data_IF_602093082752
#
_entry.id   IF_602093082752
#
_cell.length_a   1.000
_cell.length_b   1.000
_cell.length_c   1.000
_cell.angle_alpha   90.00
_cell.angle_beta   90.00
_cell.angle_gamma   90.00
#
_symmetry.space_group_name_H-M   'P 1'
#
loop_
_entity.id
_entity.type
_entity.pdbx_description
1 polymer ?
#
# COMPACT_ATOMS: atom_id res chain seq x y z
N UNK A 1 -26.06 2.57 -30.74
CA UNK A 1 -26.02 2.87 -29.92
C UNK A 1 -25.63 5.01 -30.02
N UNK A 2 -26.46 5.28 -29.98
CA UNK A 2 -26.95 6.92 -30.41
C UNK A 2 -26.84 7.68 -28.96
N UNK A 3 -25.95 7.17 -27.62
CA UNK A 3 -26.53 7.78 -26.84
C UNK A 3 -25.03 8.61 -26.49
N UNK A 4 -25.28 10.26 -25.87
CA UNK A 4 -24.17 11.25 -25.48
C UNK A 4 -23.83 11.15 -24.25
N UNK A 5 -22.36 10.64 -23.77
CA UNK A 5 -22.04 10.38 -22.57
C UNK A 5 -20.82 12.12 -22.38
N UNK A 6 -21.03 12.60 -21.32
CA UNK A 6 -20.11 13.22 -20.99
C UNK A 6 -18.33 12.86 -20.48
N UNK A 7 -18.25 11.83 -19.80
CA UNK A 7 -17.28 10.91 -19.92
C UNK A 7 -17.18 9.54 -20.56
N UNK A 8 -15.74 9.45 -20.97
CA UNK A 8 -15.55 8.01 -21.26
C UNK A 8 -14.21 7.57 -20.86
N UNK A 9 -14.81 6.49 -19.75
CA UNK A 9 -13.18 5.69 -18.66
C UNK A 9 -12.65 4.87 -19.61
N UNK A 10 -11.29 4.45 -19.58
CA UNK A 10 -11.02 3.49 -20.25
C UNK A 10 -9.94 2.78 -19.84
N UNK A 11 -10.40 1.34 -19.17
CA UNK A 11 -9.96 0.74 -17.95
C UNK A 11 -10.92 0.56 -17.07
N UNK A 12 -9.82 -0.58 -15.96
CA UNK A 12 -11.17 -0.62 -14.94
C UNK A 12 -9.50 -0.92 -14.09
N UNK A 13 -8.45 -0.03 -14.06
CA UNK A 13 -8.02 -0.10 -12.92
C UNK A 13 -8.27 0.64 -11.37
N UNK A 14 -7.61 0.64 -10.56
CA UNK A 14 -8.31 1.34 -9.69
C UNK A 14 -8.72 2.98 -9.61
N UNK A 15 -7.46 3.60 -10.66
CA UNK A 15 -7.77 4.86 -10.55
C UNK A 15 -8.80 4.96 -11.62
N UNK A 16 -8.79 4.15 -12.31
CA UNK A 16 -10.46 4.95 -13.14
C UNK A 16 -11.35 4.62 -12.82
N UNK A 17 -11.33 3.07 -11.96
CA UNK A 17 -12.85 2.81 -11.27
C UNK A 17 -13.11 3.88 -10.10
N UNK A 18 -12.01 4.95 -9.58
CA UNK A 18 -12.30 5.81 -8.78
C UNK A 18 -12.71 6.76 -9.61
N UNK A 19 -12.22 7.35 -10.71
CA UNK A 19 -12.90 8.78 -11.23
C UNK A 19 -14.32 8.09 -11.97
N UNK A 20 -14.49 7.29 -12.33
CA UNK A 20 -15.61 6.61 -12.83
C UNK A 20 -16.69 6.72 -11.61
N UNK A 21 -16.27 6.34 -10.33
CA UNK A 21 -17.16 6.50 -9.55
C UNK A 21 -17.59 7.91 -9.35
N UNK A 22 -16.52 8.69 -8.69
CA UNK A 22 -16.43 10.49 -8.65
C UNK A 22 -17.35 10.76 -9.79
N UNK A 23 -17.51 10.58 -10.58
CA UNK A 23 -17.92 11.59 -12.07
C UNK A 23 -19.40 11.35 -11.99
N UNK A 24 -20.09 9.82 -11.71
CA UNK A 24 -21.31 9.24 -11.46
C UNK A 24 -22.05 10.04 -10.33
N UNK A 25 -21.30 9.74 -9.15
CA UNK A 25 -21.81 10.48 -8.17
C UNK A 25 -22.05 11.79 -8.33
N UNK A 26 -21.48 12.90 -8.88
CA UNK A 26 -21.23 14.26 -9.41
C UNK A 26 -22.48 14.29 -10.24
N UNK A 27 -22.82 13.14 -11.01
CA UNK A 27 -24.60 13.36 -11.61
C UNK A 27 -23.66 13.27 -12.85
N UNK A 28 -22.70 13.57 -13.63
CA UNK A 28 -22.14 12.96 -14.78
C UNK A 28 -22.68 11.51 -15.68
N UNK A 29 -22.85 11.79 -16.98
CA UNK A 29 -23.30 10.57 -17.85
C UNK A 29 -21.68 10.00 -18.38
N UNK A 30 -21.46 8.97 -17.66
CA UNK A 30 -20.22 7.80 -17.68
C UNK A 30 -20.37 6.60 -18.74
N UNK A 31 -19.57 6.91 -19.58
CA UNK A 31 -19.35 5.03 -20.18
C UNK A 31 -17.69 4.94 -19.16
N UNK A 32 -17.81 4.06 -18.75
CA UNK A 32 -16.73 3.10 -18.34
C UNK A 32 -16.51 1.78 -19.28
N UNK A 33 -15.25 1.63 -19.83
CA UNK A 33 -15.25 0.21 -20.40
C UNK A 33 -14.00 -0.23 -20.69
N UNK A 34 -13.31 -1.64 -20.62
CA UNK A 34 -12.19 -1.98 -21.05
C UNK A 34 -12.27 -2.98 -21.95
N UNK A 35 -10.91 -3.13 -22.56
CA UNK A 35 -10.64 -4.33 -23.53
C UNK A 35 -10.74 -5.68 -23.17
N UNK A 36 -10.42 -5.84 -22.20
CA UNK A 36 -10.72 -7.12 -21.24
C UNK A 36 -11.61 -7.88 -20.72
N UNK A 37 -11.87 -8.83 -20.53
CA UNK A 37 -12.56 -9.84 -20.23
C UNK A 37 -12.90 -9.75 -18.64
N UNK A 38 -11.97 -9.21 -17.79
CA UNK A 38 -11.30 -9.10 -16.65
C UNK A 38 -10.99 -7.73 -16.28
N UNK A 39 -11.46 -7.59 -14.86
CA UNK A 39 -10.83 -6.11 -13.79
C UNK A 39 -9.93 -6.14 -13.34
N UNK A 40 -9.46 -4.95 -13.40
CA UNK A 40 -8.12 -4.50 -12.42
C UNK A 40 -6.76 -4.60 -13.36
N UNK A 41 -7.01 -4.83 -14.60
CA UNK A 41 -5.80 -5.06 -15.32
C UNK A 41 -4.13 -5.36 -15.04
N UNK A 42 -3.27 -4.64 -14.77
CA UNK A 42 -1.95 -5.54 -14.12
C UNK A 42 -2.57 -5.57 -12.62
N UNK A 43 -2.59 -4.17 -12.47
CA UNK A 43 -2.87 -4.93 -10.64
C UNK A 43 -3.91 -5.90 -9.90
N UNK A 44 -4.85 -6.75 -10.70
CA UNK A 44 -6.11 -7.56 -10.62
C UNK A 44 -5.07 -8.52 -9.44
N UNK A 45 -5.84 -9.18 -8.58
CA UNK A 45 -5.98 -10.22 -7.91
C UNK A 45 -6.06 -11.93 -9.34
N UNK A 46 -5.00 -12.61 -8.86
CA UNK A 46 -5.20 -13.79 -9.52
C UNK A 46 -5.29 -14.82 -8.90
N UNK A 47 -6.30 -16.12 -9.04
CA UNK A 47 -6.24 -17.55 -8.51
C UNK A 47 -4.48 -18.33 -9.22
N UNK A 48 -4.78 -18.97 -8.56
CA UNK A 48 -3.70 -20.36 -9.16
C UNK A 48 -2.98 -20.36 -10.48
N UNK A 49 -4.19 -20.96 -11.05
CA UNK A 49 -4.26 -21.22 -12.70
C UNK A 49 -4.02 -20.08 -13.22
N UNK A 50 -4.64 -19.01 -13.21
CA UNK A 50 -4.13 -17.40 -14.08
C UNK A 50 -2.92 -16.85 -13.89
N UNK A 51 -2.72 -16.79 -12.10
CA UNK A 51 -0.88 -16.80 -11.44
C UNK A 51 0.17 -17.23 -12.71
N UNK A 52 0.12 -19.13 -12.84
CA UNK A 52 0.93 -19.82 -13.35
C UNK A 52 0.13 -19.82 -14.89
N UNK A 53 -0.55 -19.62 -15.54
CA UNK A 53 -0.48 -19.07 -16.98
C UNK A 53 -0.09 -18.07 -17.10
N UNK A 54 0.06 -16.46 -16.30
CA UNK A 54 0.67 -15.44 -16.60
C UNK A 54 2.32 -15.93 -16.32
N UNK A 55 2.99 -16.70 -15.32
CA UNK A 55 4.44 -16.58 -15.46
C UNK A 55 4.60 -17.86 -15.74
N UNK A 56 4.65 -19.08 -16.16
CA UNK A 56 4.99 -19.89 -16.69
C UNK A 56 4.12 -20.28 -17.94
N UNK A 57 3.21 -20.06 -19.09
CA UNK A 57 3.06 -19.82 -20.21
C UNK A 57 2.03 -21.55 -19.56
N UNK A 58 2.48 -22.19 -19.37
CA UNK A 58 1.35 -22.88 -18.73
C UNK A 58 -0.41 -23.18 -18.38
N UNK A 59 -0.67 -24.23 -18.99
CA UNK A 59 -2.62 -24.27 -18.46
C UNK A 59 -2.92 -24.68 -17.06
N UNK A 60 -2.03 -25.27 -16.58
CA UNK A 60 -1.98 -26.29 -15.24
C UNK A 60 -1.08 -26.06 -14.18
N UNK A 61 -1.00 -25.70 -12.47
CA UNK A 61 0.26 -25.60 -11.99
C UNK A 61 0.08 -27.18 -11.66
N UNK A 62 1.03 -27.48 -10.72
CA UNK A 62 1.51 -28.77 -10.10
C UNK A 62 0.07 -29.39 -9.21
N UNK A 63 -0.26 -30.29 -9.09
CA UNK A 63 -1.37 -31.01 -8.31
C UNK A 63 -1.29 -31.14 -6.79
N UNK A 64 -0.11 -30.94 -6.54
CA UNK A 64 0.73 -30.66 -4.58
C UNK A 64 0.68 -29.34 -4.06
N UNK A 65 -0.11 -28.15 -5.42
CA UNK A 65 -0.02 -26.89 -5.07
C UNK A 65 -1.80 -26.78 -4.25
N UNK A 66 -2.40 -27.44 -4.56
CA UNK A 66 -4.12 -27.43 -4.46
C UNK A 66 -4.73 -27.63 -5.10
N UNK A 67 -5.70 -26.51 -4.89
CA UNK A 67 -6.81 -26.02 -5.17
C UNK A 67 -6.59 -24.46 -6.09
N UNK A 68 -6.89 -24.26 -7.03
CA UNK A 68 -6.62 -22.81 -7.66
C UNK A 68 -7.66 -21.60 -6.75
N UNK A 69 -8.31 -22.22 -6.05
CA UNK A 69 -9.29 -21.32 -5.51
C UNK A 69 -8.93 -21.04 -4.16
N UNK A 70 -8.01 -21.73 -3.71
CA UNK A 70 -7.69 -21.75 -2.05
C UNK A 70 -6.40 -20.41 -2.41
N UNK A 71 -6.67 -19.39 -3.75
CA UNK A 71 -5.33 -18.67 -4.06
C UNK A 71 -6.24 -17.55 -4.32
N UNK A 72 -5.32 -16.48 -3.64
CA UNK A 72 -5.86 -15.22 -4.09
C UNK A 72 -4.56 -14.02 -3.87
N UNK A 73 -4.07 -14.18 -5.33
CA UNK A 73 -2.41 -13.51 -5.25
C UNK A 73 -2.87 -12.21 -5.77
N UNK A 74 -2.63 -10.93 -4.96
CA UNK A 74 -2.93 -9.39 -5.24
C UNK A 74 -1.15 -9.13 -6.19
N UNK A 75 -1.32 -8.60 -7.49
CA UNK A 75 -0.17 -8.13 -8.41
C UNK A 75 0.45 -6.91 -8.04
N UNK A 76 -0.16 -6.17 -7.30
CA UNK A 76 -0.09 -5.31 -6.55
C UNK A 76 -0.01 -4.57 -5.11
N UNK A 77 -0.31 -5.31 -4.12
CA UNK A 77 -0.45 -5.94 -2.59
C UNK A 77 -0.28 -4.46 -2.59
N UNK A 78 -1.09 -3.66 -1.31
CA UNK A 78 -0.76 -2.39 -0.63
C UNK A 78 -2.24 -2.74 0.42
N UNK A 79 -1.67 -2.10 1.40
CA UNK A 79 -2.61 -1.65 2.58
C UNK A 79 -3.47 -0.65 2.43
N UNK A 80 -5.04 -0.55 2.29
CA UNK A 80 -5.39 0.75 3.04
C UNK A 80 -5.67 1.38 3.75
N UNK A 81 -5.22 2.35 4.35
CA UNK A 81 -5.38 3.12 5.32
C UNK A 81 -6.73 3.51 6.48
N UNK A 82 -7.20 3.09 7.26
CA UNK A 82 -8.65 2.92 7.30
C UNK A 82 -9.20 4.43 7.73
N UNK A 83 -8.23 5.30 7.52
CA UNK A 83 -8.77 7.14 7.83
C UNK A 83 -8.19 7.73 6.62
N UNK A 84 -7.89 6.90 5.55
CA UNK A 84 -7.21 7.40 4.07
C UNK A 84 -8.11 8.16 3.18
N UNK A 85 -7.62 8.54 2.12
CA UNK A 85 -7.97 9.25 1.16
C UNK A 85 -9.28 8.51 0.18
N UNK A 86 -8.73 6.90 -0.05
CA UNK A 86 -9.56 5.79 -0.56
C UNK A 86 -10.32 5.63 0.35
N UNK A 87 -10.10 5.42 1.50
CA UNK A 87 -11.84 4.95 2.26
C UNK A 87 -12.92 6.18 2.00
N UNK A 88 -12.43 7.45 2.09
CA UNK A 88 -13.22 8.68 2.03
C UNK A 88 -14.29 8.36 1.01
N UNK A 89 -13.01 8.34 0.04
CA UNK A 89 -14.16 7.79 -2.16
C UNK A 89 -14.71 6.99 -1.55
N UNK A 90 -13.91 6.01 -0.90
CA UNK A 90 -15.67 4.39 -1.16
C UNK A 90 -16.90 4.95 -0.29
N UNK A 91 -16.29 5.73 0.49
CA UNK A 91 -18.03 6.10 1.52
C UNK A 91 -18.59 7.38 0.24
N UNK A 92 -17.61 8.35 -0.31
CA UNK A 92 -18.58 8.78 -1.28
C UNK A 92 -19.32 8.57 -1.95
N UNK A 93 -18.66 7.41 -2.46
CA UNK A 93 -19.33 6.65 -3.80
C UNK A 93 -20.28 5.82 -3.64
N UNK A 94 -20.48 5.30 -1.90
CA UNK A 94 -21.42 4.25 -1.64
C UNK A 94 -20.54 3.01 -2.04
N UNK A 95 -19.77 3.00 -2.44
CA UNK A 95 -19.01 1.40 -2.48
C UNK A 95 -18.58 0.65 -1.70
N UNK A 96 -18.53 1.35 -0.08
CA UNK A 96 -18.42 0.10 1.10
C UNK A 96 -19.26 -0.73 1.27
N UNK A 97 -20.40 -0.62 1.09
CA UNK A 97 -21.20 -1.81 1.32
C UNK A 97 -21.31 -3.50 0.61
N UNK A 98 -20.38 -3.41 -0.74
CA UNK A 98 -20.13 -4.22 -1.47
C UNK A 98 -18.70 -4.81 -1.26
N UNK A 99 -17.76 -3.87 -0.04
CA UNK A 99 -16.78 -4.27 0.19
C UNK A 99 -16.43 -5.15 1.59
N UNK A 100 -15.46 -6.21 2.19
CA UNK A 100 -15.12 -6.37 3.41
C UNK A 100 -14.04 -5.69 3.52
N UNK A 101 -13.29 -5.58 5.03
CA UNK A 101 -12.16 -4.80 5.19
C UNK A 101 -11.87 -6.07 6.23
N UNK A 102 -10.60 -5.94 6.36
CA UNK A 102 -9.85 -6.99 7.57
C UNK A 102 -8.54 -6.00 8.02
N UNK A 103 -8.45 -5.93 9.29
CA UNK A 103 -7.30 -5.28 10.01
C UNK A 103 -6.40 -6.33 9.80
N UNK A 104 -4.79 -5.45 9.33
CA UNK A 104 -3.71 -5.96 9.24
C UNK A 104 -2.90 -6.55 10.72
N UNK A 105 -3.31 -7.68 11.16
CA UNK A 105 -2.02 -8.16 12.35
C UNK A 105 -1.18 -7.90 12.37
N UNK A 106 0.12 -7.58 11.72
CA UNK A 106 1.44 -7.55 11.03
C UNK A 106 1.92 -7.93 10.10
N UNK A 107 3.37 -7.63 9.56
CA UNK A 107 3.80 -7.74 9.10
C UNK A 107 5.38 -8.40 9.19
N UNK A 108 5.49 -9.49 8.37
CA UNK A 108 6.62 -10.50 8.77
C UNK A 108 7.50 -10.37 7.45
N UNK A 109 8.72 -10.32 7.77
CA UNK A 109 9.90 -10.94 6.68
C UNK A 109 10.52 -12.30 6.80
N UNK A 110 10.68 -12.75 5.87
CA UNK A 110 12.09 -14.22 5.70
C UNK A 110 13.60 -13.60 5.94
N UNK A 111 13.99 -13.87 6.57
CA UNK A 111 15.51 -13.56 6.69
C UNK A 111 16.04 -14.69 7.02
N UNK A 112 17.38 -14.78 6.35
CA UNK A 112 18.65 -15.91 7.20
C UNK A 112 17.73 -17.45 7.25
N UNK A 113 16.85 -17.67 6.85
CA UNK A 113 16.01 -18.85 6.85
C UNK A 113 15.23 -19.07 8.00
N UNK A 114 14.93 -18.06 8.43
CA UNK A 114 13.58 -17.58 9.17
C UNK A 114 12.61 -16.40 9.19
N UNK A 115 11.41 -16.58 9.81
CA UNK A 115 10.48 -16.05 9.73
C UNK A 115 10.38 -15.13 10.86
N UNK A 116 10.71 -13.90 10.22
CA UNK A 116 10.64 -12.40 11.39
C UNK A 116 9.49 -11.36 11.75
N UNK A 117 8.31 -11.49 13.32
CA UNK A 117 7.48 -10.27 12.83
C UNK A 117 8.74 -8.84 13.07
N UNK A 118 7.77 -8.10 11.65
CA UNK A 118 8.38 -6.23 11.62
C UNK A 118 7.78 -5.87 13.06
N UNK A 119 8.66 -5.25 13.88
CA UNK A 119 8.44 -4.85 15.06
C UNK A 119 7.28 -3.22 14.59
N UNK A 120 5.91 -3.68 15.00
CA UNK A 120 4.94 -2.46 15.37
C UNK A 120 4.82 -1.47 16.39
N UNK A 121 6.07 -2.09 17.50
CA UNK A 121 6.00 -1.01 18.91
C UNK A 121 7.23 -0.77 18.73
N UNK A 122 8.11 0.23 19.86
CA UNK A 122 9.30 0.78 20.16
C UNK A 122 9.85 -0.42 21.49
N UNK A 123 9.05 -1.20 21.72
CA UNK A 123 9.39 -2.46 22.88
C UNK A 123 9.43 -3.42 21.97
N UNK A 124 8.89 -4.11 20.80
CA UNK A 124 9.43 -5.14 19.92
C UNK A 124 9.94 -4.89 18.75
N UNK A 125 10.85 -3.56 18.53
CA UNK A 125 11.14 -2.69 18.44
C UNK A 125 13.20 -3.81 18.73
N UNK A 126 12.63 -2.90 20.33
CA UNK A 126 14.07 -3.57 20.95
C UNK A 126 14.15 -4.81 21.24
N UNK A 127 13.27 -5.50 21.37
CA UNK A 127 13.48 -7.11 21.34
C UNK A 127 13.60 -7.70 20.44
N UNK A 128 13.72 -6.94 19.01
CA UNK A 128 13.76 -7.71 17.78
C UNK A 128 14.86 -7.86 17.09
N UNK A 129 15.46 -9.02 16.56
CA UNK A 129 16.65 -9.75 16.06
C UNK A 129 16.72 -9.33 14.95
N UNK A 130 15.33 -8.53 13.88
CA UNK A 130 15.83 -7.76 12.72
C UNK A 130 16.99 -6.86 12.51
N UNK A 131 17.16 -6.26 13.50
CA UNK A 131 17.74 -4.65 13.84
C UNK A 131 19.55 -4.81 14.93
N UNK A 132 20.41 -4.39 14.38
CA UNK A 132 21.18 -4.04 15.37
C UNK A 132 20.97 -3.29 15.96
N UNK A 133 22.04 -2.91 17.37
CA UNK A 133 21.40 -1.89 18.32
C UNK A 133 21.64 -0.28 17.12
N UNK A 134 22.28 -0.13 16.57
CA UNK A 134 22.94 1.07 15.80
C UNK A 134 21.83 1.93 14.82
N UNK A 135 21.51 0.00 14.14
CA UNK A 135 20.37 0.03 13.03
C UNK A 135 19.12 0.90 13.95
N UNK A 136 18.52 -0.03 14.92
CA UNK A 136 17.30 0.33 15.99
C UNK A 136 17.60 1.90 16.56
N UNK A 137 18.31 2.64 16.44
CA UNK A 137 18.42 3.80 16.92
C UNK A 137 18.16 4.66 15.64
N UNK A 138 19.07 4.20 14.29
CA UNK A 138 18.57 5.18 13.53
C UNK A 138 17.02 4.71 12.77
N UNK A 139 16.16 3.59 12.43
CA UNK A 139 14.94 3.46 12.82
C UNK A 139 14.48 4.29 13.50
N UNK A 140 14.50 3.87 14.82
CA UNK A 140 13.90 5.08 15.28
C UNK A 140 14.08 6.92 15.28
N UNK A 141 14.90 7.53 15.27
CA UNK A 141 15.15 8.64 14.59
C UNK A 141 14.87 8.66 13.21
N UNK A 142 15.00 8.03 12.05
CA UNK A 142 13.79 7.68 10.85
C UNK A 142 12.32 7.82 11.20
N UNK A 143 11.64 7.15 12.20
CA UNK A 143 10.32 7.19 11.86
C UNK A 143 10.19 8.62 12.86
N UNK A 144 10.62 9.28 14.23
CA UNK A 144 10.43 10.60 14.40
C UNK A 144 10.43 11.49 13.56
N UNK A 145 11.21 11.67 12.45
CA UNK A 145 11.20 12.53 11.38
C UNK A 145 10.02 12.12 10.09
N UNK A 146 10.19 11.38 10.15
CA UNK A 146 8.92 11.12 9.38
C UNK A 146 7.80 11.66 10.03
N UNK A 147 7.44 11.30 11.32
CA UNK A 147 6.14 12.04 12.00
C UNK A 147 5.96 13.32 12.12
N UNK A 148 7.72 14.29 12.29
CA UNK A 148 7.26 15.71 12.35
C UNK A 148 7.47 16.43 11.12
N UNK A 149 7.33 15.50 9.92
CA UNK A 149 7.61 16.37 8.84
C UNK A 149 6.25 16.75 8.44
N UNK A 150 7.15 18.31 8.04
CA UNK A 150 5.31 18.88 7.34
C UNK A 150 6.12 20.00 6.31
N UNK A 151 5.82 19.30 5.04
CA UNK A 151 5.97 19.66 3.62
C UNK A 151 5.66 21.06 3.61
N UNK A 152 4.68 22.06 4.10
CA UNK A 152 4.80 23.99 4.18
C UNK A 152 5.84 23.82 5.33
N UNK A 153 6.25 23.40 5.91
CA UNK A 153 7.36 24.16 7.21
C UNK A 153 8.58 23.59 7.13
N UNK A 154 10.01 24.45 6.41
CA UNK A 154 11.02 24.02 6.25
C UNK A 154 12.22 23.84 7.72
N UNK A 155 11.50 24.16 8.41
CA UNK A 155 12.20 23.40 10.15
C UNK A 155 12.19 22.25 10.82
N UNK A 156 11.03 21.74 9.87
CA UNK A 156 10.72 20.11 10.01
C UNK A 156 11.23 19.60 9.39
N UNK A 157 12.34 19.96 7.94
CA UNK A 157 12.75 19.15 7.28
C UNK A 157 14.22 18.96 7.29
N UNK A 158 14.90 19.26 8.46
CA UNK A 158 15.82 19.54 9.20
C UNK A 158 17.13 19.60 8.32
N UNK A 159 17.27 20.62 6.80
CA UNK A 159 17.70 20.79 6.22
C UNK A 159 18.10 19.69 4.94
N UNK A 160 16.93 18.86 4.82
CA UNK A 160 17.19 17.92 3.57
C UNK A 160 16.13 18.12 2.74
N UNK A 161 16.30 18.11 1.03
CA UNK A 161 15.62 18.35 0.51
C UNK A 161 15.06 16.86 -0.35
N UNK A 162 13.90 16.78 0.06
CA UNK A 162 13.58 15.16 -0.16
C UNK A 162 13.13 15.11 -1.81
N UNK A 163 13.27 15.94 -2.49
CA UNK A 163 12.84 15.93 -3.99
C UNK A 163 14.57 15.55 -4.56
N UNK A 164 15.54 15.16 -4.00
CA UNK A 164 16.84 15.10 -4.15
C UNK A 164 17.35 13.78 -3.52
N UNK A 165 16.75 13.78 -2.55
CA UNK A 165 17.53 12.98 -1.19
C UNK A 165 16.63 11.54 -1.61
N UNK A 166 17.15 9.91 -1.57
CA UNK A 166 16.67 8.81 -1.83
C UNK A 166 16.38 8.84 -0.23
N UNK A 167 15.31 7.35 -0.19
CA UNK A 167 14.80 7.16 1.02
C UNK A 167 16.24 6.48 1.29
N UNK A 168 16.90 5.77 1.28
CA UNK A 168 18.42 5.31 1.98
C UNK A 168 19.20 6.15 1.69
N UNK A 169 19.72 7.37 1.23
CA UNK A 169 20.20 8.60 1.91
C UNK A 169 19.56 8.89 2.98
N UNK A 170 18.19 9.21 3.44
CA UNK A 170 17.70 9.91 4.07
C UNK A 170 17.44 8.99 5.70
N UNK A 171 17.52 7.60 5.41
CA UNK A 171 17.69 6.99 6.39
C UNK A 171 18.99 7.00 7.14
N UNK A 172 20.28 7.31 5.71
CA UNK A 172 21.64 7.20 6.83
C UNK A 172 21.59 8.46 7.40
N UNK A 173 21.25 9.55 6.71
CA UNK A 173 21.47 11.36 6.46
C UNK A 173 20.46 11.63 8.67
N UNK A 174 19.70 10.99 8.69
CA UNK A 174 19.08 11.43 9.54
C UNK A 174 19.76 10.85 10.98
N UNK A 175 19.88 12.46 11.64
CA UNK A 175 21.78 12.07 12.80
C UNK A 175 20.72 11.31 13.65
N UNK A 176 22.48 10.31 14.19
CA UNK A 176 22.11 9.55 15.91
C UNK A 176 22.07 10.62 16.91
N UNK A 177 21.74 12.25 16.72
CA UNK A 177 21.69 13.07 17.85
C UNK A 177 20.53 13.77 18.04
N UNK A 178 19.35 13.11 17.84
CA UNK A 178 18.02 13.64 18.55
C UNK A 178 17.74 13.40 19.90
N UNK A 179 18.70 14.19 20.79
CA UNK A 179 18.59 13.73 21.82
C UNK A 179 17.73 14.62 22.84
N UNK A 180 16.64 15.71 22.18
CA UNK A 180 15.65 16.42 23.03
C UNK A 180 14.82 16.53 22.02
N UNK A 181 14.10 15.76 22.31
CA UNK A 181 12.31 15.38 22.04
C UNK A 181 11.53 14.13 22.98
N UNK A 182 11.78 14.38 24.33
CA UNK A 182 10.89 13.08 24.88
C UNK A 182 9.25 13.99 24.87
N UNK A 183 8.26 13.32 23.78
CA UNK A 183 6.98 13.06 23.96
C UNK A 183 6.36 12.11 23.21
N UNK A 184 5.60 11.36 23.70
CA UNK A 184 4.90 10.89 23.25
C UNK A 184 4.90 9.86 22.15
N UNK A 185 5.20 9.03 21.83
CA UNK A 185 4.61 7.70 20.39
C UNK A 185 3.17 7.18 21.32
N UNK A 186 2.26 7.85 21.05
CA UNK A 186 0.85 7.05 21.48
C UNK A 186 0.31 7.12 20.34
N UNK A 187 -0.25 5.82 20.29
CA UNK A 187 -1.26 5.38 19.03
C UNK A 187 -1.27 5.29 17.72
N UNK A 188 -0.91 4.37 17.25
CA UNK A 188 -1.21 4.05 15.67
C UNK A 188 -2.09 2.82 15.63
#
# INVERSE_FOLDING_TARGET
MDEEYDVIVLGTGLKECILSGLLSVDGLKVLHMDRNDYYGGDSTSLNLNQLWKRFRGEDKPPAHLGASRDYNVDMVPKFMMANGTLVRTLIHTDVTKYLSFKAVDGSYVFSKGKIYKVPATDMEALKSPLMGLFEKRRARNFFIYVQDYNEADPRTHQGLDLTRVTTRELIALVPLSLLHYTHSIASF
#
